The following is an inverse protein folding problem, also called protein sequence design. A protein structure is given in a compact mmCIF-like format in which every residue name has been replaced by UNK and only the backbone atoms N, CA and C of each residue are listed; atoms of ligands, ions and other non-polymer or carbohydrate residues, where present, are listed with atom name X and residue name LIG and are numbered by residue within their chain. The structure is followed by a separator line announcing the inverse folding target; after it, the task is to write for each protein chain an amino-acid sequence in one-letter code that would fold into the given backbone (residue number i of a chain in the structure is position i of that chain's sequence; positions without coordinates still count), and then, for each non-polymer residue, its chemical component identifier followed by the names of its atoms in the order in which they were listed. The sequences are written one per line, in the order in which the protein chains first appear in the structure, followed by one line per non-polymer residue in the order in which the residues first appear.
data_IF_072805553822
#
_entry.id   IF_072805553822
#
_cell.length_a   1.000
_cell.length_b   1.000
_cell.length_c   1.000
_cell.angle_alpha   90.00
_cell.angle_beta   90.00
_cell.angle_gamma   90.00
#
_symmetry.space_group_name_H-M   'P 1'
#
loop_
_entity.id
_entity.type
_entity.pdbx_description
1 polymer ?
#
# COMPACT_ATOMS: atom_id res chain seq x y z
N UNK A 1 34.86 -29.21 -28.02
CA UNK A 1 33.83 -28.79 -27.74
C UNK A 1 32.51 -29.85 -27.20
N UNK A 2 33.06 -31.41 -27.27
CA UNK A 2 31.85 -32.44 -27.20
C UNK A 2 31.95 -32.75 -25.77
N UNK A 3 33.04 -32.15 -24.90
CA UNK A 3 33.17 -32.36 -23.58
C UNK A 3 32.23 -31.98 -22.57
N UNK A 4 31.97 -30.59 -23.26
CA UNK A 4 30.74 -29.46 -22.80
C UNK A 4 29.83 -29.52 -22.71
N UNK A 5 29.65 -30.03 -24.22
CA UNK A 5 27.98 -30.66 -24.23
C UNK A 5 27.47 -32.07 -23.49
N UNK A 6 28.22 -32.87 -23.46
CA UNK A 6 27.95 -34.15 -22.80
C UNK A 6 27.63 -33.37 -20.73
N UNK A 7 28.29 -32.72 -20.40
CA UNK A 7 28.39 -32.15 -18.94
C UNK A 7 27.13 -31.57 -19.00
N UNK A 8 26.22 -30.23 -19.88
CA UNK A 8 25.20 -29.45 -19.73
C UNK A 8 24.46 -30.86 -20.16
N UNK A 9 24.31 -32.17 -20.36
CA UNK A 9 22.80 -33.02 -20.55
C UNK A 9 23.19 -33.77 -19.77
N UNK A 10 23.93 -33.85 -18.80
CA UNK A 10 24.19 -34.80 -17.37
C UNK A 10 23.64 -34.14 -16.68
N UNK A 11 24.03 -32.73 -16.26
CA UNK A 11 23.66 -31.59 -15.20
C UNK A 11 22.07 -31.72 -15.46
N UNK A 12 21.18 -31.89 -16.43
CA UNK A 12 20.03 -31.54 -16.75
C UNK A 12 19.28 -32.67 -16.41
N UNK A 13 19.40 -33.98 -16.34
CA UNK A 13 18.88 -35.17 -16.14
C UNK A 13 18.68 -35.86 -15.00
N UNK A 14 19.96 -36.39 -13.96
CA UNK A 14 20.13 -37.18 -12.90
C UNK A 14 21.58 -36.43 -12.25
N UNK A 15 21.51 -36.65 -10.46
CA UNK A 15 22.48 -36.28 -10.21
C UNK A 15 23.72 -37.79 -9.73
N UNK A 16 24.56 -37.37 -8.91
CA UNK A 16 25.42 -38.41 -8.77
C UNK A 16 24.63 -39.53 -7.87
N UNK A 17 24.31 -39.15 -6.70
CA UNK A 17 23.16 -39.57 -6.23
C UNK A 17 22.22 -40.52 -6.15
N UNK A 18 21.74 -40.42 -8.11
CA UNK A 18 20.49 -40.89 -8.25
C UNK A 18 19.48 -39.94 -8.58
N UNK A 19 19.36 -38.78 -7.62
CA UNK A 19 18.45 -37.97 -7.66
C UNK A 19 18.16 -37.28 -8.86
N UNK A 20 16.66 -36.65 -9.69
CA UNK A 20 16.40 -36.39 -10.65
C UNK A 20 16.37 -35.05 -10.21
N UNK A 21 16.83 -34.12 -11.85
CA UNK A 21 16.86 -32.83 -11.95
C UNK A 21 15.93 -32.59 -12.67
N UNK A 22 15.34 -31.02 -12.50
CA UNK A 22 14.48 -30.03 -12.53
C UNK A 22 13.52 -30.83 -13.92
N UNK A 23 14.30 -30.91 -14.84
CA UNK A 23 13.45 -30.86 -16.44
C UNK A 23 12.33 -32.43 -16.55
N UNK A 24 13.17 -33.21 -16.11
CA UNK A 24 12.09 -34.63 -15.78
C UNK A 24 11.45 -34.67 -14.83
N UNK A 25 11.49 -34.45 -13.67
CA UNK A 25 10.18 -34.88 -12.47
C UNK A 25 9.15 -33.51 -12.72
N UNK A 26 10.02 -32.59 -12.94
CA UNK A 26 8.46 -31.58 -13.73
C UNK A 26 7.62 -31.68 -14.49
N UNK A 27 8.07 -32.80 -15.83
CA UNK A 27 7.13 -32.70 -16.98
C UNK A 27 6.54 -33.84 -16.06
N UNK A 28 6.91 -34.98 -15.48
CA UNK A 28 6.26 -36.13 -15.22
C UNK A 28 5.06 -35.95 -13.83
N UNK A 29 5.13 -34.58 -13.02
CA UNK A 29 4.34 -34.03 -11.93
C UNK A 29 3.29 -33.50 -13.40
N UNK A 30 3.33 -32.21 -14.09
CA UNK A 30 2.72 -32.07 -14.81
C UNK A 30 2.00 -32.92 -15.96
N UNK A 31 2.17 -34.17 -15.80
CA UNK A 31 1.29 -35.54 -16.73
C UNK A 31 0.61 -35.78 -15.59
N UNK A 32 0.87 -36.51 -14.55
CA UNK A 32 0.10 -36.43 -13.68
C UNK A 32 -0.80 -36.44 -12.75
N UNK A 33 -0.68 -34.51 -12.63
CA UNK A 33 -1.15 -33.87 -12.19
C UNK A 33 -2.38 -33.31 -13.41
N UNK A 34 -2.14 -33.76 -14.85
CA UNK A 34 -3.31 -33.16 -15.78
C UNK A 34 -2.94 -31.45 -15.66
N UNK A 35 -2.08 -31.00 -15.81
CA UNK A 35 -1.37 -30.02 -16.05
C UNK A 35 -1.98 -29.48 -17.40
N UNK A 36 -3.30 -28.32 -18.05
CA UNK A 36 -3.39 -28.35 -18.85
C UNK A 36 -2.60 -26.78 -20.32
N UNK A 37 -1.84 -26.16 -18.68
CA UNK A 37 -1.37 -25.20 -19.24
C UNK A 37 -0.23 -24.28 -18.18
N UNK A 38 0.99 -23.76 -18.94
CA UNK A 38 2.32 -23.82 -18.38
C UNK A 38 1.99 -22.50 -18.48
N UNK A 39 2.35 -21.47 -17.65
CA UNK A 39 2.49 -19.96 -17.54
C UNK A 39 3.99 -19.83 -16.91
N UNK A 40 4.72 -19.49 -17.38
CA UNK A 40 6.75 -19.15 -16.67
C UNK A 40 7.09 -17.85 -16.96
N UNK A 41 8.32 -17.23 -16.16
CA UNK A 41 9.18 -17.11 -16.94
C UNK A 41 9.63 -16.90 -18.32
N UNK A 42 9.99 -15.98 -18.75
CA UNK A 42 10.49 -16.27 -20.51
C UNK A 42 12.17 -16.88 -20.71
N UNK A 43 12.58 -16.64 -19.18
CA UNK A 43 13.77 -17.32 -18.89
C UNK A 43 13.73 -18.86 -19.31
N UNK A 44 12.95 -19.41 -18.75
CA UNK A 44 12.30 -20.71 -19.58
C UNK A 44 11.83 -21.26 -20.73
N UNK A 45 12.05 -20.14 -21.32
CA UNK A 45 11.73 -20.25 -23.04
C UNK A 45 12.18 -21.31 -24.07
N UNK A 46 13.48 -21.66 -23.36
CA UNK A 46 14.69 -22.73 -23.74
C UNK A 46 14.46 -23.84 -23.06
N UNK A 47 14.01 -23.99 -21.77
CA UNK A 47 13.55 -25.22 -21.17
C UNK A 47 11.85 -25.79 -21.47
N UNK A 48 11.05 -24.77 -22.88
CA UNK A 48 9.72 -25.60 -23.15
C UNK A 48 10.16 -26.11 -24.00
N UNK A 49 11.32 -25.68 -24.87
CA UNK A 49 11.69 -26.91 -25.79
C UNK A 49 11.50 -28.34 -25.39
N UNK A 50 12.61 -28.57 -24.36
CA UNK A 50 12.73 -29.51 -23.64
C UNK A 50 11.86 -30.53 -22.56
N UNK A 51 11.13 -29.48 -22.78
CA UNK A 51 9.61 -30.10 -21.53
C UNK A 51 8.78 -30.85 -22.72
N UNK A 52 8.72 -30.28 -24.10
CA UNK A 52 7.44 -30.79 -25.25
C UNK A 52 8.30 -31.56 -25.64
N UNK A 53 9.48 -31.79 -25.85
CA UNK A 53 9.83 -33.26 -26.07
C UNK A 53 9.95 -34.63 -25.56
N UNK A 54 10.03 -34.23 -23.88
CA UNK A 54 9.99 -35.04 -22.78
C UNK A 54 7.95 -35.30 -22.81
N UNK A 55 7.35 -34.65 -22.79
CA UNK A 55 5.76 -34.83 -23.12
C UNK A 55 5.35 -35.87 -24.18
N UNK A 56 6.33 -35.95 -25.33
CA UNK A 56 6.06 -36.65 -26.57
C UNK A 56 6.73 -37.92 -26.49
N UNK A 57 7.95 -38.07 -25.79
CA UNK A 57 8.52 -39.41 -25.30
C UNK A 57 7.34 -39.97 -24.48
N UNK A 58 6.50 -39.62 -23.16
CA UNK A 58 6.05 -40.15 -22.20
C UNK A 58 4.73 -40.37 -23.13
N UNK A 59 4.26 -40.19 -24.06
CA UNK A 59 3.33 -40.63 -24.74
C UNK A 59 2.18 -39.79 -24.43
N UNK A 60 2.35 -38.82 -23.59
CA UNK A 60 1.03 -37.61 -22.82
C UNK A 60 0.52 -36.21 -24.10
N UNK A 61 -0.13 -35.58 -23.49
CA UNK A 61 -0.71 -34.65 -24.14
C UNK A 61 -0.18 -32.91 -23.91
N UNK A 62 -0.01 -32.34 -24.88
CA UNK A 62 0.91 -30.97 -24.67
C UNK A 62 0.10 -30.22 -24.08
N UNK A 63 0.67 -29.46 -23.44
CA UNK A 63 0.28 -28.46 -22.61
C UNK A 63 0.38 -27.03 -23.33
N UNK A 64 -0.63 -26.04 -23.32
CA UNK A 64 -0.04 -24.82 -23.26
C UNK A 64 0.96 -24.12 -22.91
N UNK A 65 1.57 -23.91 -23.56
CA UNK A 65 2.93 -22.90 -22.88
C UNK A 65 2.49 -20.83 -23.32
N UNK A 66 2.80 -20.95 -22.13
CA UNK A 66 2.95 -19.33 -21.97
C UNK A 66 4.28 -18.42 -21.27
N UNK A 67 4.79 -17.45 -22.07
CA UNK A 67 6.14 -17.04 -21.31
C UNK A 67 5.69 -15.64 -21.03
N UNK A 68 5.60 -14.76 -19.55
CA UNK A 68 5.53 -13.96 -19.21
C UNK A 68 6.67 -13.26 -19.84
N UNK A 69 6.85 -11.56 -19.53
CA UNK A 69 8.21 -10.94 -19.64
C UNK A 69 8.77 -10.86 -18.14
N UNK A 70 10.08 -10.70 -18.13
CA UNK A 70 11.10 -10.77 -16.78
C UNK A 70 10.52 -9.50 -16.33
N UNK A 71 10.54 -9.55 -14.57
CA UNK A 71 10.64 -7.92 -13.96
C UNK A 71 11.83 -7.85 -14.35
N UNK A 72 11.88 -5.87 -14.34
CA UNK A 72 13.60 -5.13 -14.36
C UNK A 72 13.21 -4.23 -13.10
N UNK A 73 14.85 -4.36 -12.48
CA UNK A 73 14.19 -3.19 -11.26
C UNK A 73 14.06 -1.32 -11.87
N UNK A 74 14.38 -0.75 -11.21
CA UNK A 74 13.84 0.62 -11.75
C UNK A 74 14.71 1.13 -12.82
N UNK A 75 15.73 1.18 -12.57
CA UNK A 75 17.53 1.05 -13.05
C UNK A 75 17.02 0.23 -14.69
N UNK A 76 16.56 -0.84 -14.57
CA UNK A 76 16.32 -1.54 -15.57
C UNK A 76 17.19 -3.07 -15.78
N UNK A 77 18.06 -2.93 -14.69
CA UNK A 77 18.58 -4.53 -14.56
C UNK A 77 17.77 -5.49 -14.03
N UNK A 78 17.87 -6.77 -14.33
CA UNK A 78 17.41 -7.79 -14.14
C UNK A 78 16.80 -7.90 -12.71
N UNK A 79 15.54 -8.02 -12.51
CA UNK A 79 15.14 -8.75 -10.98
C UNK A 79 15.85 -9.82 -10.17
N UNK A 80 16.61 -9.31 -9.03
CA UNK A 80 17.49 -10.92 -8.49
C UNK A 80 17.33 -11.35 -7.37
N UNK A 81 17.21 -12.49 -7.18
CA UNK A 81 16.81 -12.45 -5.43
C UNK A 81 18.29 -12.21 -4.34
N UNK A 82 19.22 -11.62 -4.94
CA UNK A 82 20.34 -11.36 -4.34
C UNK A 82 20.38 -9.30 -4.03
N UNK A 83 19.45 -9.22 -5.01
CA UNK A 83 18.90 -7.50 -4.39
C UNK A 83 17.49 -7.75 -3.76
N UNK A 84 16.79 -8.54 -3.72
CA UNK A 84 15.67 -8.45 -3.49
C UNK A 84 14.91 -7.91 -1.61
N UNK A 85 16.38 -7.71 -1.06
CA UNK A 85 16.21 -7.51 0.50
C UNK A 85 15.07 -6.23 0.33
N UNK A 86 15.07 -5.92 -0.17
CA UNK A 86 14.31 -4.21 -0.19
C UNK A 86 12.61 -4.55 -1.22
N UNK A 87 12.53 -6.10 -1.68
CA UNK A 87 11.53 -5.62 -2.47
C UNK A 87 10.38 -7.45 -2.41
N UNK A 88 10.92 -7.97 -1.70
CA UNK A 88 9.93 -9.26 -0.88
C UNK A 88 8.78 -9.14 -0.34
N UNK A 89 7.63 -9.88 -0.46
CA UNK A 89 6.47 -10.10 -0.10
C UNK A 89 6.45 -9.54 1.82
N UNK A 90 7.49 -10.24 2.50
CA UNK A 90 7.79 -10.84 3.53
C UNK A 90 8.01 -8.63 4.23
N UNK A 91 8.44 -8.19 3.47
CA UNK A 91 9.12 -6.94 3.78
C UNK A 91 7.97 -5.82 3.55
N UNK A 92 7.21 -6.21 2.27
CA UNK A 92 6.20 -5.56 2.22
C UNK A 92 4.90 -5.74 3.16
N UNK A 93 4.65 -7.24 3.82
CA UNK A 93 4.03 -7.38 5.14
C UNK A 93 4.52 -6.39 6.38
N UNK A 94 5.92 -6.51 6.44
CA UNK A 94 6.71 -5.93 7.68
C UNK A 94 6.25 -4.61 7.63
N UNK A 95 6.22 -3.86 6.78
CA UNK A 95 5.96 -2.28 5.89
C UNK A 95 4.65 -2.21 6.23
N UNK A 96 3.76 -3.17 6.66
CA UNK A 96 2.63 -2.90 6.65
C UNK A 96 1.94 -2.13 5.23
N UNK A 97 1.94 -2.91 4.03
CA UNK A 97 1.50 -3.19 2.91
C UNK A 97 0.01 -3.86 2.95
N UNK A 98 -1.23 -3.70 2.38
CA UNK A 98 -1.97 -4.46 2.43
C UNK A 98 -2.10 -5.20 0.87
N UNK A 99 -2.47 -6.14 1.26
CA UNK A 99 -3.18 -7.10 0.27
C UNK A 99 -3.58 -6.95 -0.40
N UNK A 100 -4.75 -5.72 -0.88
CA UNK A 100 -5.33 -5.53 -1.89
C UNK A 100 -4.24 -4.03 -2.67
N UNK A 101 -3.33 -3.40 -1.91
CA UNK A 101 -2.27 -2.83 -2.69
C UNK A 101 -1.44 -3.46 -3.60
N UNK A 102 -1.02 -5.07 -2.71
CA UNK A 102 -0.03 -5.26 -3.63
C UNK A 102 -0.49 -6.36 -5.19
N UNK A 103 -1.41 -7.30 -4.72
CA UNK A 103 -2.34 -7.48 -5.65
C UNK A 103 -2.77 -6.07 -6.75
N UNK A 104 -3.47 -5.25 -6.69
CA UNK A 104 -3.83 -4.38 -7.37
C UNK A 104 -2.69 -3.65 -8.26
N UNK A 105 -1.77 -3.71 -7.50
CA UNK A 105 -0.13 -3.12 -8.19
C UNK A 105 -0.01 -4.52 -9.02
N UNK A 106 0.49 -5.53 -8.82
CA UNK A 106 0.66 -6.69 -9.40
C UNK A 106 -0.36 -6.95 -10.90
N UNK A 107 -1.79 -6.50 -10.61
CA UNK A 107 -2.43 -6.48 -11.69
C UNK A 107 -2.46 -5.52 -12.83
N UNK A 108 -1.81 -4.10 -12.46
CA UNK A 108 -1.72 -3.29 -12.98
C UNK A 108 0.05 -3.05 -14.11
N UNK A 109 0.73 -4.16 -13.58
CA UNK A 109 2.06 -4.29 -13.91
C UNK A 109 2.07 -5.17 -15.18
N UNK A 110 2.78 -4.33 -16.35
CA UNK A 110 2.55 -5.35 -17.46
C UNK A 110 1.23 -5.11 -18.14
N UNK A 111 0.27 -4.16 -18.04
CA UNK A 111 -0.47 -4.54 -18.48
C UNK A 111 -0.74 -3.64 -19.63
N UNK A 112 -1.32 -3.18 -20.90
CA UNK A 112 -1.68 -1.87 -22.04
C UNK A 112 -2.19 -1.10 -21.87
N UNK A 113 -3.71 -1.36 -20.48
CA UNK A 113 -4.30 -0.69 -19.98
C UNK A 113 -3.81 0.23 -18.39
N UNK A 114 -4.45 1.52 -18.26
CA UNK A 114 -4.37 1.99 -17.20
C UNK A 114 -5.75 1.64 -16.09
N UNK A 115 -5.67 0.64 -15.13
CA UNK A 115 -6.48 0.71 -14.30
C UNK A 115 -6.15 1.29 -13.49
N UNK A 116 -7.58 1.90 -12.86
CA UNK A 116 -7.30 2.52 -11.70
C UNK A 116 -7.70 1.42 -10.31
N UNK A 117 -7.33 2.17 -9.21
CA UNK A 117 -7.65 0.89 -7.90
C UNK A 117 -8.79 0.74 -7.90
N UNK A 118 -9.84 1.41 -7.89
CA UNK A 118 -11.22 0.92 -7.28
C UNK A 118 -11.61 0.29 -8.35
N UNK A 119 -11.62 0.55 -10.34
CA UNK A 119 -11.81 -0.42 -11.16
C UNK A 119 -11.22 -1.73 -10.31
N UNK A 120 -9.86 -1.77 -10.53
CA UNK A 120 -9.43 -3.29 -9.96
C UNK A 120 -10.18 -3.85 -8.81
N UNK A 121 -10.75 -3.25 -8.08
CA UNK A 121 -11.09 -3.72 -6.51
C UNK A 121 -12.73 -4.52 -6.92
N UNK A 122 -13.23 -3.22 -7.55
CA UNK A 122 -14.75 -3.63 -7.91
C UNK A 122 -15.18 -4.26 -8.77
N UNK A 123 -13.66 -4.91 -9.98
CA UNK A 123 -14.42 -6.08 -10.43
C UNK A 123 -13.39 -7.19 -9.94
N UNK A 124 -13.22 -7.10 -8.74
CA UNK A 124 -12.44 -8.51 -7.92
C UNK A 124 -11.46 -9.05 -8.52
N UNK A 125 -10.57 -8.44 -9.35
CA UNK A 125 -9.54 -9.21 -10.54
C UNK A 125 -10.23 -10.03 -11.49
N UNK A 126 -11.36 -9.67 -12.25
CA UNK A 126 -12.22 -10.80 -13.14
C UNK A 126 -11.98 -10.47 -14.14
N UNK A 127 -11.33 -9.06 -14.30
CA UNK A 127 -11.71 -8.46 -16.23
C UNK A 127 -9.94 -8.75 -16.68
N UNK A 128 -9.62 -9.52 -15.89
CA UNK A 128 -8.12 -10.16 -15.72
C UNK A 128 -7.63 -10.91 -17.72
N UNK A 129 -7.52 -10.76 -18.43
CA UNK A 129 -7.24 -10.97 -19.92
C UNK A 129 -6.11 -11.45 -19.63
N UNK A 130 -5.19 -12.23 -20.49
CA UNK A 130 -3.54 -12.89 -20.75
C UNK A 130 -3.23 -12.20 -22.21
N UNK A 131 -4.36 -11.65 -23.25
CA UNK A 131 -4.37 -10.81 -23.98
C UNK A 131 -3.45 -9.30 -23.79
N UNK A 132 -4.26 -8.87 -22.65
CA UNK A 132 -3.84 -7.70 -22.14
C UNK A 132 -2.77 -7.25 -21.47
N UNK A 133 -1.87 -8.55 -21.40
CA UNK A 133 -0.14 -8.62 -21.19
C UNK A 133 0.55 -8.05 -21.84
N UNK A 134 1.07 -6.67 -21.67
CA UNK A 134 2.31 -6.00 -22.35
C UNK A 134 3.41 -7.45 -22.62
N UNK A 135 3.98 -6.72 -23.92
CA UNK A 135 5.40 -7.38 -24.53
C UNK A 135 6.55 -6.73 -23.75
N UNK A 136 6.38 -5.65 -23.38
CA UNK A 136 7.40 -5.22 -22.57
C UNK A 136 7.70 -5.44 -21.49
N UNK A 137 8.95 -5.43 -20.65
CA UNK A 137 9.55 -6.04 -19.52
C UNK A 137 9.09 -4.91 -18.46
N UNK A 138 8.58 -5.18 -17.79
CA UNK A 138 7.93 -4.20 -16.81
C UNK A 138 8.91 -3.85 -16.11
N UNK A 139 9.01 -2.82 -15.33
CA UNK A 139 9.96 -2.50 -14.77
C UNK A 139 9.16 -2.07 -13.12
N UNK A 140 9.88 -2.45 -12.22
CA UNK A 140 9.23 -1.94 -10.91
C UNK A 140 9.01 -0.75 -10.07
N UNK A 141 8.38 -0.31 -9.98
CA UNK A 141 8.03 1.61 -9.73
C UNK A 141 7.30 1.13 -8.44
N UNK A 142 8.13 1.61 -7.12
CA UNK A 142 8.26 1.69 -5.67
C UNK A 142 6.53 2.58 -5.63
N UNK A 143 6.72 4.00 -6.60
CA UNK A 143 5.96 5.06 -6.42
C UNK A 143 4.63 4.60 -6.55
N UNK A 144 4.49 3.77 -7.53
CA UNK A 144 3.22 3.12 -7.84
C UNK A 144 2.69 2.53 -7.01
N UNK A 145 3.48 1.26 -6.31
CA UNK A 145 2.95 0.45 -5.15
C UNK A 145 2.09 1.44 -3.49
N UNK A 146 3.48 2.73 -3.29
CA UNK A 146 2.65 3.48 -2.31
C UNK A 146 1.49 4.14 -2.64
N UNK A 147 0.98 4.42 -3.79
CA UNK A 147 -0.33 5.33 -4.56
C UNK A 147 -0.89 4.13 -4.03
N UNK A 148 -1.29 2.83 -4.98
CA UNK A 148 -2.03 1.88 -4.44
C UNK A 148 -2.13 1.62 -2.53
N UNK A 149 -1.12 1.54 -2.14
CA UNK A 149 -1.47 1.52 -0.16
C UNK A 149 -2.39 3.04 -0.13
N UNK A 150 -1.55 3.38 -0.51
CA UNK A 150 -2.33 5.25 -0.03
C UNK A 150 -3.71 4.89 -0.10
N UNK A 151 -4.64 4.47 -1.42
CA UNK A 151 -5.96 4.33 -1.98
C UNK A 151 -6.30 3.16 -1.15
N UNK A 152 -5.83 1.92 -0.97
CA UNK A 152 -6.65 0.75 -0.22
C UNK A 152 -6.51 1.13 1.60
N UNK A 153 -5.43 1.99 1.76
CA UNK A 153 -5.64 2.26 3.20
C UNK A 153 -7.31 3.40 3.21
N UNK A 154 -7.12 3.99 2.59
CA UNK A 154 -8.55 5.24 2.61
C UNK A 154 -9.51 4.59 2.32
N UNK A 155 -9.89 3.26 1.27
CA UNK A 155 -10.94 2.43 1.01
C UNK A 155 -11.47 1.95 2.01
N UNK A 156 -10.51 1.37 3.02
CA UNK A 156 -11.27 0.46 4.24
C UNK A 156 -11.97 1.27 5.57
N UNK A 157 -13.35 0.59 5.76
CA UNK A 157 -13.63 0.56 7.04
C UNK A 157 -12.68 0.04 8.07
N UNK A 158 -12.99 0.42 9.49
CA UNK A 158 -12.75 0.14 10.36
C UNK A 158 -12.42 -1.23 10.68
N UNK A 159 -13.66 -1.93 10.67
CA UNK A 159 -13.72 -3.50 10.32
C UNK A 159 -12.78 -3.90 9.84
N UNK A 160 -12.91 -3.84 8.56
CA UNK A 160 -11.64 -4.15 7.39
C UNK A 160 -9.94 -3.58 7.96
N UNK A 161 -9.97 -2.73 8.51
CA UNK A 161 -8.78 -1.92 8.88
C UNK A 161 -8.47 -3.05 10.21
N UNK A 162 -8.76 -3.31 10.67
CA UNK A 162 -8.63 -3.79 12.21
C UNK A 162 -8.68 -5.69 11.81
N UNK A 163 -9.33 -6.18 10.43
CA UNK A 163 -8.94 -7.32 10.21
C UNK A 163 -7.75 -7.67 9.45
N UNK A 164 -6.81 -6.51 8.93
CA UNK A 164 -5.94 -6.54 8.34
C UNK A 164 -4.71 -6.39 9.29
N UNK A 165 -5.52 -5.48 10.42
CA UNK A 165 -3.80 -4.77 11.17
C UNK A 165 -4.44 -5.08 12.30
N UNK A 166 -4.34 -6.64 13.06
CA UNK A 166 -5.22 -6.93 14.18
C UNK A 166 -4.52 -6.34 15.63
N UNK A 167 -3.18 -5.76 15.10
CA UNK A 167 -2.19 -4.83 16.35
C UNK A 167 -2.80 -3.27 16.49
N UNK A 168 -3.84 -3.00 15.96
CA UNK A 168 -4.67 -1.31 16.11
C UNK A 168 -5.66 -2.02 16.84
N UNK A 169 -6.44 -2.76 16.87
CA UNK A 169 -7.30 -3.14 18.32
C UNK A 169 -6.63 -2.43 19.56
N UNK A 170 -5.41 -2.60 19.55
CA UNK A 170 -4.96 -1.93 20.82
C UNK A 170 -5.35 -0.46 21.24
N UNK A 171 -5.56 -0.01 20.07
CA UNK A 171 -5.64 1.42 20.11
C UNK A 171 -7.27 1.96 20.46
N UNK A 172 -8.10 0.77 20.56
CA UNK A 172 -9.39 1.40 20.52
C UNK A 172 -9.38 2.18 19.58
N UNK A 173 -9.29 2.44 18.05
CA UNK A 173 -9.61 3.51 17.70
C UNK A 173 -11.27 3.19 17.10
N UNK A 174 -11.77 4.37 17.32
CA UNK A 174 -13.33 4.66 16.73
C UNK A 174 -13.45 4.95 15.40
N UNK A 175 -14.77 4.50 14.50
CA UNK A 175 -15.00 5.06 13.76
C UNK A 175 -14.98 6.40 13.24
N UNK A 176 -15.16 6.98 13.93
CA UNK A 176 -15.07 9.06 14.06
C UNK A 176 -13.42 9.18 13.95
N UNK A 177 -12.75 8.78 14.44
CA UNK A 177 -11.38 8.75 14.38
C UNK A 177 -11.45 8.45 13.32
N UNK A 178 -11.38 7.19 12.65
CA UNK A 178 -10.90 6.66 11.49
C UNK A 178 -11.14 7.48 10.46
N UNK A 179 -12.64 8.05 10.41
CA UNK A 179 -12.75 8.97 9.09
C UNK A 179 -12.51 10.00 9.23
N UNK A 180 -11.67 10.89 10.42
CA UNK A 180 -11.10 11.76 10.99
C UNK A 180 -9.49 11.97 9.85
N UNK A 181 -9.20 10.31 10.46
CA UNK A 181 -7.80 10.31 10.05
C UNK A 181 -7.16 9.66 8.66
N UNK A 182 -8.29 9.29 7.72
CA UNK A 182 -8.12 8.36 7.22
C UNK A 182 -7.69 8.89 5.84
N UNK A 183 -7.80 10.24 5.37
CA UNK A 183 -7.48 10.53 4.07
C UNK A 183 -6.02 11.15 3.83
N UNK A 184 -5.39 11.35 5.69
CA UNK A 184 -4.43 12.17 5.92
C UNK A 184 -3.04 10.53 5.92
N UNK A 185 -3.79 9.29 5.58
CA UNK A 185 -2.55 7.99 6.00
C UNK A 185 -2.31 7.89 4.39
N UNK A 186 -1.03 7.76 4.78
CA UNK A 186 -0.69 7.35 3.17
C UNK A 186 -0.19 5.93 3.62
N UNK A 187 0.50 5.61 4.58
CA UNK A 187 1.51 4.32 5.23
C UNK A 187 0.60 3.85 6.34
N UNK A 188 0.68 2.69 6.93
CA UNK A 188 0.37 2.18 8.10
C UNK A 188 0.35 2.42 9.37
N UNK A 189 2.30 3.16 9.38
CA UNK A 189 2.38 3.81 10.73
C UNK A 189 2.00 5.09 10.69
N UNK A 190 1.49 5.51 9.87
CA UNK A 190 0.68 6.94 9.40
C UNK A 190 -0.60 6.96 10.86
N UNK A 191 -1.36 5.42 10.77
CA UNK A 191 -2.16 5.75 11.59
C UNK A 191 -1.93 5.66 13.05
N UNK A 192 -1.10 5.22 13.72
CA UNK A 192 -0.96 5.27 15.07
C UNK A 192 -0.54 6.72 15.22
N UNK A 193 0.41 7.52 14.36
CA UNK A 193 0.88 8.46 14.43
C UNK A 193 0.12 9.78 14.43
N UNK A 194 -1.12 9.30 13.53
CA UNK A 194 -1.90 10.37 13.61
C UNK A 194 -3.33 10.21 14.64
N UNK A 195 -3.51 9.17 14.98
CA UNK A 195 -4.25 8.51 16.31
C UNK A 195 -3.12 9.26 17.93
N UNK A 196 -2.53 8.72 17.74
CA UNK A 196 -1.48 9.90 18.83
C UNK A 196 -1.83 10.89 18.76
N UNK A 197 -1.72 11.75 17.91
CA UNK A 197 -1.78 13.47 17.62
C UNK A 197 -2.77 13.88 18.22
N UNK A 198 -4.00 13.38 17.83
CA UNK A 198 -5.46 13.04 18.36
C UNK A 198 -5.74 13.16 19.97
N UNK A 199 -5.26 12.01 20.29
CA UNK A 199 -5.90 11.54 21.83
C UNK A 199 -4.46 11.60 22.73
N UNK A 200 -3.42 11.37 22.56
CA UNK A 200 -2.47 11.73 23.78
C UNK A 200 -1.87 13.08 23.45
N UNK A 201 -2.14 13.98 22.30
CA UNK A 201 -1.63 15.64 22.27
C UNK A 201 -0.31 15.85 22.81
N UNK A 202 0.66 14.99 22.28
CA UNK A 202 1.57 15.66 22.44
C UNK A 202 2.33 16.89 21.81
N UNK A 203 2.71 17.46 23.06
CA UNK A 203 2.56 19.43 22.09
C UNK A 203 4.15 19.53 21.80
N UNK A 204 4.32 19.41 20.27
CA UNK A 204 5.60 19.85 20.10
C UNK A 204 5.76 21.14 19.48
N UNK A 205 4.61 21.87 19.43
CA UNK A 205 4.43 23.60 19.41
C UNK A 205 3.22 24.00 19.75
N UNK A 206 3.99 24.94 20.10
CA UNK A 206 3.20 25.75 21.09
C UNK A 206 2.28 26.85 20.38
N UNK A 207 1.27 27.10 20.26
CA UNK A 207 -0.01 28.36 19.84
C UNK A 207 0.83 29.51 20.54
N UNK A 208 0.37 30.58 19.32
CA UNK A 208 0.18 32.15 20.28
C UNK A 208 0.16 32.26 21.22
N UNK A 209 0.47 32.59 22.67
CA UNK A 209 0.31 33.18 24.07
C UNK A 209 -1.17 34.57 23.49
N UNK A 210 -0.92 35.02 22.79
CA UNK A 210 -1.84 36.48 22.47
C UNK A 210 -3.26 35.99 22.28
N UNK A 211 -3.35 34.71 20.89
CA UNK A 211 -3.92 33.84 20.55
C UNK A 211 -4.46 33.22 21.79
N UNK A 212 -4.17 32.58 22.49
CA UNK A 212 -4.77 31.25 23.80
C UNK A 212 -5.65 32.23 24.32
N UNK A 213 -4.91 33.93 24.74
CA UNK A 213 -5.59 34.94 25.78
C UNK A 213 -6.78 35.25 24.83
N UNK A 214 -6.63 35.29 23.45
CA UNK A 214 -7.87 35.95 22.98
C UNK A 214 -9.03 34.70 22.67
N UNK A 215 -8.88 33.38 22.80
CA UNK A 215 -10.07 32.55 22.94
C UNK A 215 -10.76 32.60 24.10
N UNK A 216 -9.58 32.39 25.10
CA UNK A 216 -10.00 32.42 26.31
C UNK A 216 -10.89 33.13 26.86
N UNK A 217 -10.46 34.42 26.13
CA UNK A 217 -11.51 35.79 26.58
C UNK A 217 -12.79 35.52 25.90
N UNK A 218 -12.88 35.09 24.84
CA UNK A 218 -14.32 34.90 23.98
C UNK A 218 -14.71 33.22 23.97
N UNK A 219 -14.68 32.77 24.62
CA UNK A 219 -14.64 31.26 24.50
C UNK A 219 -16.17 31.31 24.73
N UNK A 220 -17.00 31.65 25.77
CA UNK A 220 -18.11 31.67 25.73
C UNK A 220 -19.29 31.99 24.86
N UNK A 221 -18.45 32.94 23.48
CA UNK A 221 -19.29 33.56 22.95
C UNK A 221 -19.52 32.62 20.83
N UNK A 222 -18.39 31.80 21.20
CA UNK A 222 -18.14 30.76 20.05
C UNK A 222 -18.75 29.24 20.35
N UNK A 223 -19.69 28.92 21.31
CA UNK A 223 -20.06 28.07 21.65
C UNK A 223 -21.26 26.70 20.82
N UNK A 224 -21.66 28.07 19.59
CA UNK A 224 -22.46 26.56 18.74
C UNK A 224 -22.01 27.22 17.22
N UNK A 225 -20.84 27.37 17.06
CA UNK A 225 -20.03 28.19 15.72
C UNK A 225 -19.73 27.12 15.01
N UNK A 226 -20.22 26.83 13.67
CA UNK A 226 -19.50 25.69 12.99
C UNK A 226 -18.31 26.57 12.60
N UNK A 227 -16.79 26.07 12.08
CA UNK A 227 -15.47 26.47 12.05
C UNK A 227 -15.43 28.02 11.09
N UNK A 228 -16.73 27.45 10.30
CA UNK A 228 -16.46 29.36 9.05
C UNK A 228 -16.94 30.07 10.06
N UNK A 229 -17.77 29.86 10.98
CA UNK A 229 -18.55 30.89 11.37
C UNK A 229 -17.45 31.96 13.01
N UNK A 230 -16.60 30.44 13.45
CA UNK A 230 -15.85 30.90 14.42
C UNK A 230 -14.06 31.52 14.26
N UNK A 231 -14.00 31.12 12.39
CA UNK A 231 -12.69 31.73 11.78
C UNK A 231 -13.39 33.07 11.79
N UNK A 232 -14.65 33.34 11.02
CA UNK A 232 -15.34 34.72 11.34
C UNK A 232 -15.37 35.85 12.25
N UNK A 233 -15.76 35.20 13.70
CA UNK A 233 -15.77 35.79 14.30
C UNK A 233 -14.74 36.44 15.12
N UNK A 234 -13.40 35.68 15.35
CA UNK A 234 -12.48 35.86 15.35
C UNK A 234 -11.39 37.03 15.02
N UNK A 235 -11.84 37.00 13.64
CA UNK A 235 -11.04 38.11 12.44
C UNK A 235 -12.06 38.90 12.81
N UNK A 236 -13.58 38.91 13.43
CA UNK A 236 -14.29 40.40 13.65
C UNK A 236 -13.89 41.33 14.70
N UNK A 237 -13.56 40.34 16.00
CA UNK A 237 -13.08 40.74 17.13
C UNK A 237 -11.30 41.53 16.96
N UNK A 238 -10.51 40.44 16.19
CA UNK A 238 -9.40 40.82 16.01
C UNK A 238 -8.83 40.97 14.47
N UNK A 239 -9.19 42.41 13.85
CA UNK A 239 -8.79 42.41 12.66
C UNK A 239 -7.55 42.69 12.14
N UNK A 240 -6.41 42.59 12.89
CA UNK A 240 -4.78 42.02 12.56
C UNK A 240 -4.76 40.15 12.34
N UNK A 241 -5.61 39.75 12.83
CA UNK A 241 -5.74 37.98 12.35
C UNK A 241 -5.71 38.11 10.62
N UNK A 242 -4.80 36.88 10.15
CA UNK A 242 -5.47 36.31 9.01
C UNK A 242 -5.52 34.73 9.52
N UNK A 243 -6.95 34.46 8.56
CA UNK A 243 -7.22 33.28 8.33
C UNK A 243 -6.01 31.71 8.58
N UNK A 244 -4.81 32.32 7.80
CA UNK A 244 -3.80 31.58 8.02
C UNK A 244 -3.00 31.51 9.67
N UNK A 245 -3.29 32.63 10.30
CA UNK A 245 -2.68 32.48 11.63
C UNK A 245 -3.77 31.86 12.28
N UNK A 246 -5.21 32.25 12.44
CA UNK A 246 -6.63 31.26 13.20
C UNK A 246 -6.47 29.96 12.83
N UNK A 247 -6.10 29.14 11.37
CA UNK A 247 -6.23 27.69 11.46
C UNK A 247 -4.57 27.04 11.99
N UNK A 248 -3.52 28.25 11.56
CA UNK A 248 -2.13 27.77 12.40
C UNK A 248 -2.52 27.45 14.19
N UNK A 249 -2.99 28.25 14.97
CA UNK A 249 -3.00 28.32 15.85
C UNK A 249 -4.27 27.38 16.34
N UNK A 250 -5.52 27.90 15.86
CA UNK A 250 -6.26 26.64 15.98
C UNK A 250 -5.77 25.46 15.88
N UNK A 251 -4.97 24.74 15.04
CA UNK A 251 -4.57 23.38 15.01
C UNK A 251 -3.39 23.22 15.99
N UNK A 252 -2.39 24.00 15.99
CA UNK A 252 -1.56 24.09 17.41
C UNK A 252 -2.23 23.63 19.14
N UNK A 253 -2.94 24.51 19.19
CA UNK A 253 -3.85 24.17 20.09
C UNK A 253 -4.52 22.84 20.02
N UNK A 254 -5.03 22.54 18.96
CA UNK A 254 -5.95 21.00 19.36
C UNK A 254 -4.99 19.60 19.29
N UNK A 255 -3.88 20.31 18.64
CA UNK A 255 -2.96 18.93 18.25
C UNK A 255 -1.88 18.77 18.84
N UNK A 256 -0.93 19.97 18.98
CA UNK A 256 0.42 20.40 19.45
C UNK A 256 1.57 20.07 18.31
N UNK A 257 0.99 20.13 16.76
CA UNK A 257 1.80 19.40 15.76
C UNK A 257 1.28 20.67 14.98
N UNK A 258 1.98 20.87 13.53
CA UNK A 258 1.92 21.13 12.18
C UNK A 258 1.23 20.43 11.13
N UNK A 259 1.28 19.59 11.60
CA UNK A 259 0.74 18.10 10.61
C UNK A 259 -0.48 17.51 10.76
N UNK A 260 -1.65 16.91 10.41
CA UNK A 260 -2.09 15.99 10.95
C UNK A 260 -3.72 16.25 9.93
N UNK A 261 -4.95 15.59 10.45
CA UNK A 261 -6.26 16.05 9.58
C UNK A 261 -6.83 17.53 9.49
N UNK A 262 -7.29 17.98 8.38
CA UNK A 262 -7.66 19.45 8.36
C UNK A 262 -8.61 20.20 9.55
N UNK A 263 -8.13 20.98 9.88
CA UNK A 263 -8.72 21.91 11.06
C UNK A 263 -9.95 21.96 11.17
N UNK A 264 -10.76 22.28 10.62
CA UNK A 264 -11.83 22.35 10.21
C UNK A 264 -12.38 20.77 10.88
N UNK A 265 -11.98 19.87 10.28
CA UNK A 265 -12.11 18.20 10.94
C UNK A 265 -12.04 18.11 12.22
N UNK A 266 -10.64 18.40 12.99
CA UNK A 266 -10.28 18.48 14.03
C UNK A 266 -11.19 19.68 14.72
N UNK A 267 -11.83 20.47 14.99
CA UNK A 267 -12.69 21.59 14.99
C UNK A 267 -14.13 21.11 15.33
N UNK A 268 -14.70 20.06 14.49
CA UNK A 268 -15.59 19.31 14.79
C UNK A 268 -15.87 18.36 15.72
N UNK A 269 -14.67 17.29 15.19
CA UNK A 269 -14.49 16.31 16.20
C UNK A 269 -14.68 17.04 17.78
N UNK A 270 -13.31 17.63 17.92
CA UNK A 270 -13.45 18.03 19.39
C UNK A 270 -14.34 18.99 19.62
N UNK A 271 -15.09 19.33 19.20
CA UNK A 271 -16.29 20.62 19.29
C UNK A 271 -16.31 21.80 20.05
N UNK A 272 -17.13 22.35 20.78
CA UNK A 272 -16.50 23.90 21.38
C UNK A 272 -16.12 23.08 23.44
N UNK A 273 -16.90 21.79 23.62
CA UNK A 273 -16.41 21.62 24.94
C UNK A 273 -14.91 21.24 24.64
N UNK A 274 -14.39 19.99 23.52
CA UNK A 274 -12.85 19.41 23.83
C UNK A 274 -12.33 20.58 23.75
N UNK A 275 -12.27 22.11 22.96
CA UNK A 275 -11.58 23.24 23.12
C UNK A 275 -11.87 23.88 24.19
N UNK A 276 -12.84 24.33 24.89
CA UNK A 276 -12.35 24.58 26.45
C UNK A 276 -11.59 23.73 27.27
N UNK A 277 -12.03 22.33 27.55
CA UNK A 277 -11.10 21.19 27.99
C UNK A 277 -9.47 21.58 27.59
N UNK A 278 -8.97 21.57 26.52
CA UNK A 278 -7.69 22.09 25.95
C UNK A 278 -7.63 23.16 26.13
N UNK A 279 -8.50 24.21 26.29
CA UNK A 279 -7.71 25.79 26.56
C UNK A 279 -7.45 25.91 28.42
N UNK A 280 -7.88 25.15 28.72
CA UNK A 280 -7.65 25.06 30.16
C UNK A 280 -6.35 24.43 30.94
N UNK A 281 -5.66 23.78 29.80
CA UNK A 281 -4.19 23.41 29.79
C UNK A 281 -3.12 24.53 30.15
N UNK A 282 -3.65 25.33 29.52
CA UNK A 282 -2.91 26.87 29.16
C UNK A 282 -2.96 27.43 30.07
#
# INVERSE_FOLDING_TARGET
MYRRQRQMCIRDRRRADGSYLYHFPSVVDDIDMKISHIIRGEDHLTNSAIHLELFKCLNSDLPSLGHNPLMLNEDGTKLSKRNLDSISLKQFRNSGYTVNSILSYLYSLGLNSDYDFETILENNFRDFNLEDISKNLPKIDIHKIDFFQKNSLRSMNLKDLNNEFSELEELALTETEWELIKENVEKYEDIRNLWNIINRREIKIQPSGDFIKLLIKNLNGISNFSFDEYVNYLMSIDKSLSKKEIFTNTRYILTGNQNGPSVKDLYNYFGHEGLKKILNEY
#
